data_IF_307325324621
#
_entry.id   IF_307325324621
#
_cell.length_a   1.000
_cell.length_b   1.000
_cell.length_c   1.000
_cell.angle_alpha   90.00
_cell.angle_beta   90.00
_cell.angle_gamma   90.00
#
_symmetry.space_group_name_H-M   'P 1'
#
loop_
_entity.id
_entity.type
_entity.pdbx_description
1 polymer ?
#
# COMPACT_ATOMS: atom_id res chain seq x y z
N UNK A 1 13.74 -0.48 34.08
CA UNK A 1 12.98 -1.26 33.41
C UNK A 1 11.82 -0.62 32.51
N UNK A 2 12.65 0.30 31.70
CA UNK A 2 11.52 1.32 30.78
C UNK A 2 12.04 1.09 29.51
N UNK A 3 12.91 0.24 28.99
CA UNK A 3 13.43 -0.39 27.63
C UNK A 3 12.76 -1.89 27.21
N UNK A 4 12.00 -2.81 27.93
CA UNK A 4 10.93 -3.40 27.84
C UNK A 4 9.54 -2.84 27.16
N UNK A 5 9.47 -1.77 27.10
CA UNK A 5 8.00 -1.22 26.54
C UNK A 5 7.96 -0.88 25.54
N UNK A 6 8.95 -0.09 24.99
CA UNK A 6 9.32 0.18 23.58
C UNK A 6 9.15 -1.12 22.68
N UNK A 7 9.55 -2.06 22.82
CA UNK A 7 9.93 -3.72 22.29
C UNK A 7 8.18 -4.49 21.53
N UNK A 8 7.93 -3.88 22.96
CA UNK A 8 6.88 -4.45 23.11
C UNK A 8 5.48 -4.07 21.64
N UNK A 9 5.66 -2.95 21.66
CA UNK A 9 4.61 -2.19 20.64
C UNK A 9 4.75 -2.32 19.23
N UNK A 10 6.21 -3.49 18.83
CA UNK A 10 6.17 -3.79 17.53
C UNK A 10 5.58 -5.84 17.22
N UNK A 11 5.93 -6.12 18.75
CA UNK A 11 5.01 -7.60 18.56
C UNK A 11 3.59 -7.40 18.24
N UNK A 12 2.71 -6.81 18.17
CA UNK A 12 1.27 -6.85 17.85
C UNK A 12 0.74 -6.12 17.10
N UNK A 13 1.43 -6.04 15.85
CA UNK A 13 1.25 -5.36 14.75
C UNK A 13 1.16 -6.24 13.77
N UNK A 14 -0.15 -6.69 12.62
CA UNK A 14 0.01 -7.39 11.68
C UNK A 14 0.58 -6.73 10.52
N UNK A 15 1.47 -8.10 9.65
CA UNK A 15 1.79 -7.38 8.50
C UNK A 15 1.01 -6.13 7.88
N UNK A 16 -0.19 -6.69 7.66
CA UNK A 16 -0.84 -5.39 6.44
C UNK A 16 -1.00 -3.80 7.55
N UNK A 17 -0.71 -3.76 8.86
CA UNK A 17 -0.44 -2.25 9.36
C UNK A 17 0.80 -2.18 9.38
N UNK A 18 2.25 -2.82 9.51
CA UNK A 18 3.56 -2.02 8.92
C UNK A 18 3.70 -1.90 7.66
N UNK A 19 3.05 -2.38 6.74
CA UNK A 19 3.20 -2.59 5.40
C UNK A 19 2.32 -0.65 4.89
N UNK A 20 1.06 -1.03 5.48
CA UNK A 20 0.06 0.42 5.61
C UNK A 20 1.19 1.45 6.53
N UNK A 21 1.53 1.49 7.48
CA UNK A 21 2.57 2.12 7.91
C UNK A 21 3.32 2.83 6.94
N UNK A 22 4.40 1.58 6.54
CA UNK A 22 5.44 1.96 5.66
C UNK A 22 5.22 2.68 4.25
N UNK A 23 3.88 2.17 3.59
CA UNK A 23 3.37 2.66 2.45
C UNK A 23 2.99 4.51 2.72
N UNK A 24 2.22 4.59 3.73
CA UNK A 24 1.63 5.75 4.25
C UNK A 24 2.93 6.77 4.37
N UNK A 25 4.33 6.11 5.13
CA UNK A 25 5.42 7.34 5.14
C UNK A 25 5.86 7.37 3.77
N UNK A 26 6.22 6.38 3.11
CA UNK A 26 6.79 6.52 1.43
C UNK A 26 6.22 7.92 0.70
N UNK A 27 4.50 7.55 0.91
CA UNK A 27 3.81 9.03 0.48
C UNK A 27 3.50 9.99 1.07
N UNK A 28 4.47 10.70 1.72
CA UNK A 28 4.34 11.48 2.93
C UNK A 28 2.59 11.59 3.89
N UNK A 29 2.16 10.50 3.78
CA UNK A 29 0.35 10.54 4.25
C UNK A 29 0.50 10.14 5.65
N UNK A 30 1.45 9.89 7.01
CA UNK A 30 1.51 9.49 7.58
C UNK A 30 1.48 11.37 8.67
N UNK A 31 0.32 11.23 9.57
CA UNK A 31 0.29 12.26 10.33
C UNK A 31 1.74 12.84 11.26
N UNK A 32 1.69 14.09 10.99
CA UNK A 32 3.07 14.29 11.87
C UNK A 32 3.52 14.32 13.21
N UNK A 33 3.04 13.75 14.21
CA UNK A 33 3.38 12.86 15.19
C UNK A 33 4.09 11.40 14.73
N UNK A 34 3.21 10.80 14.36
CA UNK A 34 3.63 9.24 13.72
C UNK A 34 4.69 9.00 13.19
N UNK A 35 4.78 10.15 12.35
CA UNK A 35 6.02 10.02 11.14
C UNK A 35 7.52 10.50 12.24
N UNK A 36 7.54 11.43 12.91
CA UNK A 36 8.55 11.42 13.78
C UNK A 36 8.80 10.58 15.02
N UNK A 37 7.81 9.58 15.40
CA UNK A 37 8.05 8.71 16.33
C UNK A 37 8.79 7.32 15.31
N UNK A 38 8.18 7.65 13.86
CA UNK A 38 8.60 5.97 12.99
C UNK A 38 10.35 6.87 12.77
N UNK A 39 10.51 7.99 12.37
CA UNK A 39 11.55 8.19 12.20
C UNK A 39 12.48 7.94 13.43
N UNK A 40 11.80 8.51 14.66
CA UNK A 40 13.07 8.36 15.41
C UNK A 40 13.39 6.52 15.82
N UNK A 41 12.52 5.96 15.25
CA UNK A 41 12.44 4.01 15.49
C UNK A 41 13.22 3.69 14.41
N UNK A 42 13.30 4.72 13.28
CA UNK A 42 14.22 4.07 11.93
C UNK A 42 15.50 4.71 12.63
N UNK A 43 15.75 5.79 13.74
CA UNK A 43 17.41 6.04 13.76
C UNK A 43 18.22 5.05 14.76
N UNK A 44 17.31 4.15 15.60
CA UNK A 44 17.77 3.21 16.16
C UNK A 44 17.08 1.87 16.25
N UNK A 45 16.80 1.49 14.66
CA UNK A 45 16.35 0.03 14.73
C UNK A 45 17.19 -0.34 12.86
N UNK A 46 18.43 -1.22 13.25
CA UNK A 46 18.88 -1.12 11.93
C UNK A 46 17.99 -1.89 10.74
N UNK A 47 17.36 -3.04 11.87
CA UNK A 47 16.14 -4.29 11.15
C UNK A 47 15.30 -3.44 10.38
N UNK A 48 14.85 -2.51 10.77
CA UNK A 48 13.29 -1.92 10.63
C UNK A 48 14.19 -0.97 8.93
N UNK A 49 15.47 -0.61 9.42
CA UNK A 49 15.89 0.46 8.15
C UNK A 49 16.09 -0.54 7.23
N UNK A 50 16.58 -1.60 7.41
CA UNK A 50 17.07 -2.91 6.41
C UNK A 50 15.46 -3.33 5.23
N UNK A 51 14.23 -3.76 6.15
CA UNK A 51 12.90 -3.86 6.18
C UNK A 51 12.50 -2.38 5.05
N UNK A 52 12.72 -0.64 5.61
CA UNK A 52 12.20 0.30 4.67
C UNK A 52 13.09 0.07 3.22
N UNK A 53 14.34 -0.40 3.55
CA UNK A 53 15.23 -0.30 2.07
C UNK A 53 14.67 -1.66 0.99
N UNK A 54 14.41 -2.34 1.62
CA UNK A 54 13.24 -3.24 0.93
C UNK A 54 12.36 -3.38 0.05
N UNK A 55 11.73 -2.67 0.97
CA UNK A 55 10.57 -2.17 0.43
C UNK A 55 10.01 -1.01 -0.27
N UNK A 56 11.23 0.18 -0.41
CA UNK A 56 11.51 1.30 -1.14
C UNK A 56 12.05 0.29 -2.60
N UNK A 57 12.86 -0.78 -2.78
CA UNK A 57 13.29 -1.50 -3.93
C UNK A 57 11.90 -2.17 -4.74
N UNK A 58 11.01 -3.15 -3.80
CA UNK A 58 9.94 -3.73 -4.36
C UNK A 58 8.77 -2.70 -4.68
N UNK A 59 8.77 -1.75 -4.22
CA UNK A 59 7.75 -0.12 -4.86
C UNK A 59 8.47 0.37 -6.18
N UNK A 60 9.82 0.76 -6.37
CA UNK A 60 11.01 0.76 -7.39
C UNK A 60 10.49 -0.28 -8.43
N UNK A 61 10.47 -1.25 -8.27
CA UNK A 61 10.56 -2.69 -9.14
C UNK A 61 8.95 -3.21 -9.38
N UNK A 62 8.41 -2.61 -8.59
CA UNK A 62 6.54 -3.01 -9.51
C UNK A 62 6.03 -1.66 -10.26
N UNK A 63 6.91 -0.12 -9.71
CA UNK A 63 6.42 1.02 -10.51
C UNK A 63 7.34 0.64 -11.60
N UNK A 64 8.28 0.16 -12.13
CA UNK A 64 9.44 0.19 -12.99
C UNK A 64 8.46 -0.93 -14.39
N UNK A 65 7.40 -2.04 -14.44
CA UNK A 65 6.64 -2.42 -14.54
C UNK A 65 6.16 -1.89 -15.80
N UNK A 66 5.84 -1.53 -17.20
CA UNK A 66 5.31 -1.09 -18.28
C UNK A 66 4.23 -2.13 -18.48
N UNK A 67 3.09 -0.82 -19.26
CA UNK A 67 2.07 -1.85 -19.47
C UNK A 67 1.72 -2.78 -20.58
N UNK A 68 2.70 -2.51 -21.70
CA UNK A 68 3.08 -3.24 -23.10
C UNK A 68 3.62 -4.69 -22.08
N UNK A 69 4.43 -4.66 -21.11
CA UNK A 69 5.12 -5.98 -20.85
C UNK A 69 3.78 -6.84 -20.21
N UNK A 70 2.42 -6.43 -19.82
CA UNK A 70 1.40 -7.20 -19.34
C UNK A 70 0.63 -8.26 -20.81
N UNK A 71 1.19 -9.86 -20.54
CA UNK A 71 0.63 -10.66 -21.68
C UNK A 71 -1.04 -9.96 -22.27
N UNK A 72 -1.07 -10.35 -23.36
CA UNK A 72 -2.34 -9.49 -23.95
C UNK A 72 -3.68 -10.40 -23.93
N UNK A 73 -2.92 -11.77 -22.80
CA UNK A 73 -4.27 -12.23 -22.40
C UNK A 73 -4.63 -12.06 -21.34
N UNK A 74 -4.03 -11.69 -20.36
CA UNK A 74 -4.36 -10.80 -19.23
C UNK A 74 -4.75 -9.68 -18.70
N UNK A 75 -4.39 -8.91 -19.83
CA UNK A 75 -5.18 -7.65 -19.84
C UNK A 75 -6.05 -7.70 -20.69
N UNK A 76 -6.77 -8.49 -21.38
CA UNK A 76 -7.84 -8.93 -22.24
C UNK A 76 -8.51 -9.13 -21.15
N UNK A 77 -8.57 -10.04 -20.84
CA UNK A 77 -9.59 -10.36 -19.69
C UNK A 77 -9.78 -9.75 -18.34
N UNK A 78 -8.82 -8.45 -17.96
CA UNK A 78 -9.19 -7.46 -16.96
C UNK A 78 -9.81 -6.47 -17.35
N UNK A 79 -9.72 -5.84 -19.16
CA UNK A 79 -10.42 -4.99 -19.15
C UNK A 79 -12.07 -5.60 -19.65
N UNK A 80 -11.98 -6.64 -19.93
CA UNK A 80 -13.30 -7.67 -20.10
C UNK A 80 -14.18 -7.51 -18.96
N UNK A 81 -13.45 -7.48 -17.63
CA UNK A 81 -14.12 -7.64 -16.40
C UNK A 81 -14.53 -5.92 -16.20
N UNK A 82 -13.69 -5.17 -16.53
CA UNK A 82 -13.68 -4.19 -16.10
C UNK A 82 -14.52 -3.18 -16.39
N UNK A 83 -14.98 -3.35 -18.33
CA UNK A 83 -15.78 -3.21 -19.19
C UNK A 83 -17.43 -3.98 -18.57
N UNK A 84 -17.44 -4.70 -18.30
CA UNK A 84 -18.71 -5.78 -17.62
C UNK A 84 -19.22 -4.25 -16.12
N UNK A 85 -18.20 -4.57 -15.61
CA UNK A 85 -18.79 -4.14 -14.16
C UNK A 85 -18.91 -2.21 -14.46
N UNK A 86 -18.51 -1.60 -15.29
CA UNK A 86 -18.38 -0.29 -14.79
C UNK A 86 -20.14 -0.24 -16.22
N UNK A 87 -20.43 -0.61 -17.44
CA UNK A 87 -21.42 -0.82 -18.02
C UNK A 87 -22.73 -0.94 -17.47
N UNK A 88 -22.47 -2.14 -15.86
CA UNK A 88 -23.62 -2.06 -15.33
C UNK A 88 -24.33 -1.01 -14.39
N UNK A 89 -22.78 -0.18 -14.17
CA UNK A 89 -22.93 0.88 -12.70
C UNK A 89 -23.69 2.09 -13.76
N UNK A 90 -23.24 1.93 -15.06
CA UNK A 90 -24.42 3.27 -15.90
C UNK A 90 -25.65 2.53 -16.26
N UNK A 91 -26.07 1.42 -16.71
CA UNK A 91 -27.35 0.71 -16.63
C UNK A 91 -27.70 0.95 -15.22
N UNK A 92 -27.60 1.22 -14.25
CA UNK A 92 -28.04 0.99 -12.98
C UNK A 92 -28.30 2.59 -12.23
N UNK A 93 -27.36 3.69 -13.18
CA UNK A 93 -27.32 5.37 -13.28
C UNK A 93 -28.55 5.31 -14.04
N UNK A 94 -28.80 5.18 -15.18
CA UNK A 94 -29.59 5.36 -16.12
C UNK A 94 -30.92 4.56 -15.64
N UNK A 95 -31.41 3.59 -15.02
CA UNK A 95 -32.45 3.39 -14.20
C UNK A 95 -32.88 3.85 -13.26
N UNK A 96 -32.11 4.55 -12.40
CA UNK A 96 -32.49 5.36 -11.40
C UNK A 96 -32.58 6.96 -12.02
N UNK A 97 -32.19 7.12 -13.02
CA UNK A 97 -33.44 8.78 -13.09
C UNK A 97 -34.40 8.49 -14.01
N UNK A 98 -34.79 7.41 -14.31
CA UNK A 98 -36.10 7.20 -15.27
C UNK A 98 -37.24 6.05 -14.33
N UNK A 99 -37.06 6.60 -12.97
CA UNK A 99 -38.16 6.21 -12.08
C UNK A 99 -38.31 7.73 -11.15
#
# INVERSE_FOLDING_TARGET
>A
MAGRKAAEALTNKTCKQIADLVFNYLNDKLEPAVKRDFQRHLSICPDCVSFLNTYKKTVAVTRSVRAEEIPPKVRNKILAFLRKRISRVGAYLLILVLT
#
